data_IF_441539368307
#
_entry.id   IF_441539368307
#
_cell.length_a   1.000
_cell.length_b   1.000
_cell.length_c   1.000
_cell.angle_alpha   90.00
_cell.angle_beta   90.00
_cell.angle_gamma   90.00
#
_symmetry.space_group_name_H-M   'P 1'
#
loop_
_entity.id
_entity.type
_entity.pdbx_description
1 polymer ?
#
# COMPACT_ATOMS: atom_id res chain seq x y z
N UNK A 1 3.69 50.22 -6.69
CA UNK A 1 4.93 48.87 -6.43
C UNK A 1 3.99 48.34 -5.29
N UNK A 2 4.07 48.95 -3.68
CA UNK A 2 3.80 48.31 -2.61
C UNK A 2 2.70 47.58 -2.64
N UNK A 3 1.16 48.20 -3.16
CA UNK A 3 0.03 47.59 -3.68
C UNK A 3 0.21 46.57 -4.23
N UNK A 4 1.02 46.51 -5.09
CA UNK A 4 0.85 45.34 -6.17
C UNK A 4 1.66 44.12 -5.13
N UNK A 5 2.76 44.42 -4.37
CA UNK A 5 3.41 43.42 -3.48
C UNK A 5 2.21 42.90 -2.71
N UNK A 6 1.34 43.41 -1.88
CA UNK A 6 0.65 43.08 -1.01
C UNK A 6 -0.44 42.30 -1.75
N UNK A 7 -0.84 42.40 -3.31
CA UNK A 7 -1.92 41.63 -3.52
C UNK A 7 -1.26 40.33 -3.65
N UNK A 8 -0.03 39.87 -4.66
CA UNK A 8 0.53 39.29 -4.15
C UNK A 8 0.81 38.07 -3.18
N UNK A 9 1.51 39.03 -1.97
CA UNK A 9 1.12 38.54 -0.31
C UNK A 9 -0.03 37.72 -0.36
N UNK A 10 -1.36 38.32 -0.50
CA UNK A 10 -2.82 37.86 -0.47
C UNK A 10 -2.68 36.51 -1.29
N UNK A 11 -2.35 36.17 -2.17
CA UNK A 11 -2.55 34.88 -2.80
C UNK A 11 -2.42 33.81 -2.74
N UNK A 12 -0.86 33.91 -1.86
CA UNK A 12 0.03 33.31 -1.44
C UNK A 12 -1.08 32.12 -0.71
N UNK A 13 -1.47 32.89 0.52
CA UNK A 13 -2.62 32.00 1.40
C UNK A 13 -3.74 31.37 1.09
N UNK A 14 -4.52 31.59 -0.37
CA UNK A 14 -5.26 30.56 -0.12
C UNK A 14 -5.04 29.47 -0.94
N UNK A 15 -3.67 29.16 -1.72
CA UNK A 15 -3.61 27.65 -2.30
C UNK A 15 -3.33 26.78 -1.09
N UNK A 16 -2.98 27.18 0.53
CA UNK A 16 -2.31 25.99 1.01
C UNK A 16 -3.67 25.39 1.87
N UNK A 17 -5.08 25.09 1.19
CA UNK A 17 -5.90 24.85 1.91
C UNK A 17 -7.13 23.69 1.52
N UNK A 18 -6.48 22.91 0.70
CA UNK A 18 -7.62 21.43 0.43
C UNK A 18 -7.15 20.95 1.68
N UNK A 19 -8.17 20.71 2.39
CA UNK A 19 -8.47 20.04 3.36
C UNK A 19 -8.73 18.46 2.96
N UNK A 20 -7.35 17.57 3.24
CA UNK A 20 -7.85 16.28 2.91
C UNK A 20 -8.96 15.48 4.03
N UNK A 21 -9.96 14.94 2.85
CA UNK A 21 -10.73 14.42 3.17
C UNK A 21 -10.58 12.73 3.15
N UNK A 22 -10.12 12.18 4.11
CA UNK A 22 -10.26 11.00 4.35
C UNK A 22 -11.21 10.27 3.41
N UNK A 23 -10.88 9.26 3.10
CA UNK A 23 -12.65 8.85 1.87
C UNK A 23 -13.24 8.06 3.35
N UNK A 24 -14.31 7.81 3.22
CA UNK A 24 -14.96 6.87 3.84
C UNK A 24 -14.72 5.65 3.30
N UNK A 25 -14.59 4.93 4.73
CA UNK A 25 -14.49 3.39 4.22
C UNK A 25 -15.87 2.77 3.63
N UNK A 26 -15.85 2.07 2.77
CA UNK A 26 -16.85 1.76 2.28
C UNK A 26 -16.72 0.24 1.61
N UNK A 27 -17.76 -1.15 2.17
CA UNK A 27 -17.37 -2.56 2.03
C UNK A 27 -17.82 -2.68 0.39
N UNK A 28 -18.47 -2.01 -0.54
CA UNK A 28 -19.07 -2.58 -1.81
C UNK A 28 -19.07 -1.74 -2.90
N UNK A 29 -18.36 -0.38 -3.02
CA UNK A 29 -17.69 0.15 -4.03
C UNK A 29 -16.95 -0.52 -4.90
N UNK A 30 -17.40 -1.29 -6.32
CA UNK A 30 -16.63 -2.02 -6.90
C UNK A 30 -15.93 -0.95 -7.84
N UNK A 31 -15.16 0.35 -7.25
CA UNK A 31 -14.37 0.78 -7.83
C UNK A 31 -12.83 0.45 -8.28
N UNK A 32 -11.98 1.35 -8.77
CA UNK A 32 -10.72 1.75 -9.71
C UNK A 32 -9.58 1.52 -8.10
N UNK A 33 -10.26 2.73 -7.20
CA UNK A 33 -9.51 2.51 -6.04
C UNK A 33 -9.40 1.45 -5.29
N UNK A 34 -10.72 0.62 -5.35
CA UNK A 34 -10.77 -0.37 -4.34
C UNK A 34 -10.20 -1.62 -4.46
N UNK A 35 -9.88 -2.05 -6.10
CA UNK A 35 -9.31 -2.92 -6.13
C UNK A 35 -7.77 -2.30 -6.47
N UNK A 36 -7.06 -1.25 -6.78
CA UNK A 36 -5.52 -0.90 -6.31
C UNK A 36 -5.64 -0.74 -4.91
N UNK A 37 -6.43 -0.48 -4.13
CA UNK A 37 -5.76 -0.16 -2.92
C UNK A 37 -5.86 -1.57 -2.49
N UNK A 38 -6.89 -2.56 -2.61
CA UNK A 38 -6.58 -3.87 -2.46
C UNK A 38 -5.17 -4.56 -2.85
N UNK A 39 -4.61 -4.80 -4.14
CA UNK A 39 -3.27 -4.74 -4.59
C UNK A 39 -2.04 -4.60 -3.89
N UNK A 40 -2.75 -3.65 -3.04
CA UNK A 40 -1.55 -2.91 -2.30
C UNK A 40 -1.64 -3.71 -1.03
N UNK A 41 -2.53 -3.89 -0.39
CA UNK A 41 -2.84 -3.85 0.50
C UNK A 41 -2.20 -5.73 0.68
N UNK A 42 -2.83 -6.07 -0.04
CA UNK A 42 -1.90 -7.57 -0.28
C UNK A 42 -0.25 -7.74 -0.41
N UNK A 43 0.13 -6.46 -0.60
CA UNK A 43 1.34 -6.68 -0.90
C UNK A 43 2.07 -6.14 0.57
N UNK A 44 1.53 -5.39 1.16
CA UNK A 44 2.22 -4.54 2.72
C UNK A 44 1.87 -5.86 3.24
N UNK A 45 0.29 -6.78 3.46
CA UNK A 45 0.70 -7.88 4.58
C UNK A 45 1.20 -9.11 4.07
N UNK A 46 1.55 -8.96 3.24
CA UNK A 46 2.97 -10.02 2.19
C UNK A 46 3.97 -10.00 2.94
N UNK A 47 4.74 -8.22 2.89
CA UNK A 47 5.56 -7.60 3.17
C UNK A 47 5.52 -7.77 5.06
N UNK A 48 4.74 -7.52 5.42
CA UNK A 48 4.82 -7.88 7.38
C UNK A 48 4.87 -9.14 7.72
N UNK A 49 4.19 -9.92 6.83
CA UNK A 49 4.14 -11.20 7.45
C UNK A 49 5.24 -12.59 7.17
N UNK A 50 5.82 -11.59 5.84
CA UNK A 50 7.83 -12.67 5.68
C UNK A 50 8.48 -11.85 6.21
N UNK A 51 8.28 -10.59 7.14
CA UNK A 51 9.04 -9.78 8.02
C UNK A 51 9.43 -10.05 9.63
N UNK A 52 8.08 -10.64 9.55
CA UNK A 52 8.12 -11.34 11.32
C UNK A 52 8.78 -12.65 11.06
N UNK A 53 9.69 -12.70 12.33
CA UNK A 53 10.56 -14.41 12.51
C UNK A 53 9.02 -14.86 13.37
N UNK A 54 8.09 -14.72 13.61
CA UNK A 54 7.15 -15.86 14.68
C UNK A 54 5.34 -15.32 13.56
N UNK A 55 5.80 -15.42 12.50
CA UNK A 55 4.75 -15.03 11.59
C UNK A 55 3.71 -15.90 11.16
N UNK A 56 3.43 -17.31 11.77
CA UNK A 56 2.33 -17.52 11.41
C UNK A 56 1.33 -17.29 12.83
N UNK A 57 2.45 -17.36 14.25
CA UNK A 57 1.69 -16.85 15.51
C UNK A 57 1.09 -15.51 15.01
N UNK A 58 1.76 -14.82 14.54
CA UNK A 58 1.30 -12.81 14.51
C UNK A 58 -0.01 -13.15 13.70
N UNK A 59 0.22 -13.77 12.82
CA UNK A 59 -0.81 -13.65 11.74
C UNK A 59 -1.94 -14.64 11.35
N UNK A 60 -1.88 -15.68 12.33
CA UNK A 60 -2.78 -16.58 12.92
C UNK A 60 -4.00 -16.10 13.79
N UNK A 61 -3.23 -14.95 15.06
CA UNK A 61 -3.80 -14.22 15.74
C UNK A 61 -4.96 -12.98 14.83
N UNK A 62 -4.13 -12.28 13.70
CA UNK A 62 -4.76 -11.18 13.00
C UNK A 62 -5.81 -12.42 12.99
N UNK A 63 -5.49 -13.10 11.45
CA UNK A 63 -6.88 -13.85 10.13
C UNK A 63 -8.16 -14.32 11.30
N UNK A 64 -7.20 -14.44 13.11
CA UNK A 64 -8.99 -15.18 13.76
C UNK A 64 -10.19 -13.76 13.68
N UNK A 65 -9.20 -12.49 14.32
CA UNK A 65 -10.09 -11.39 14.47
C UNK A 65 -10.29 -10.57 13.26
N UNK A 66 -9.16 -10.17 12.25
CA UNK A 66 -9.37 -9.32 11.48
C UNK A 66 -9.55 -10.01 9.99
N UNK A 67 -10.38 -9.43 9.02
CA UNK A 67 -10.77 -9.87 7.46
C UNK A 67 -9.93 -9.37 6.43
N UNK A 68 -8.98 -8.59 6.90
CA UNK A 68 -7.99 -8.33 6.56
C UNK A 68 -8.22 -7.35 5.17
N UNK A 69 -8.59 -8.09 3.97
CA UNK A 69 -9.38 -7.29 2.80
C UNK A 69 -10.08 -8.59 1.96
N UNK A 70 -11.82 -8.23 1.97
CA UNK A 70 -12.41 -8.91 1.61
C UNK A 70 -12.72 -8.65 0.26
N UNK A 71 -12.12 -7.48 -0.52
CA UNK A 71 -12.59 -7.61 -2.14
C UNK A 71 -12.28 -8.80 -3.05
N UNK A 72 -13.42 -9.27 -3.36
CA UNK A 72 -13.51 -10.30 -4.09
C UNK A 72 -13.09 -10.23 -5.60
N UNK A 73 -13.26 -8.85 -5.79
CA UNK A 73 -13.73 -8.71 -7.19
C UNK A 73 -11.86 -8.35 -7.88
N UNK A 74 -10.86 -8.89 -6.95
CA UNK A 74 -9.55 -9.25 -7.77
C UNK A 74 -9.00 -10.76 -8.14
N UNK A 75 -8.32 -10.82 -8.83
CA UNK A 75 -8.24 -12.38 -9.10
C UNK A 75 -7.40 -12.64 -8.22
N UNK A 76 -7.08 -14.10 -8.06
CA UNK A 76 -5.98 -14.89 -8.03
C UNK A 76 -4.25 -14.57 -8.00
N UNK A 77 -4.50 -14.74 -9.55
CA UNK A 77 -3.45 -14.28 -10.18
C UNK A 77 -2.92 -12.78 -9.41
N UNK A 78 -3.63 -11.68 -9.42
CA UNK A 78 -2.82 -10.64 -9.19
C UNK A 78 -2.74 -10.45 -7.73
N UNK A 79 -3.56 -11.18 -7.01
CA UNK A 79 -3.29 -11.07 -5.31
C UNK A 79 -1.97 -12.21 -5.16
N UNK A 80 -1.65 -13.04 -5.90
CA UNK A 80 -0.38 -14.03 -5.77
C UNK A 80 0.89 -13.11 -6.12
N UNK A 81 0.52 -12.33 -7.17
CA UNK A 81 1.59 -11.17 -7.82
C UNK A 81 1.54 -10.11 -6.80
N UNK A 82 0.45 -9.27 -6.45
CA UNK A 82 0.86 -8.41 -5.23
C UNK A 82 1.73 -9.08 -3.80
N UNK A 83 1.45 -10.40 -3.49
CA UNK A 83 2.21 -11.27 -2.71
C UNK A 83 3.63 -11.05 -2.70
N UNK A 84 3.58 -11.67 -3.81
CA UNK A 84 5.22 -11.83 -4.56
C UNK A 84 6.20 -10.05 -4.31
N UNK A 85 5.66 -9.56 -4.72
CA UNK A 85 6.32 -8.16 -4.56
C UNK A 85 6.71 -7.39 -2.75
N UNK A 86 5.69 -8.02 -1.92
CA UNK A 86 5.38 -7.86 -0.69
C UNK A 86 7.08 -8.98 0.02
N UNK A 87 6.72 -9.85 -0.85
CA UNK A 87 7.78 -10.94 -0.06
C UNK A 87 9.18 -10.26 -0.72
N UNK A 88 9.65 -9.73 -1.99
CA UNK A 88 10.47 -8.81 -2.43
C UNK A 88 11.19 -8.20 -1.25
N UNK A 89 10.46 -7.31 -1.05
CA UNK A 89 10.67 -6.05 -0.24
C UNK A 89 10.85 -6.73 1.57
N UNK A 90 10.33 -8.24 1.77
CA UNK A 90 10.30 -8.36 2.81
C UNK A 90 11.97 -8.68 2.74
N UNK A 91 12.47 -9.33 2.28
CA UNK A 91 14.03 -9.80 1.47
C UNK A 91 15.14 -8.73 1.22
N UNK A 92 14.60 -8.11 0.82
CA UNK A 92 15.48 -6.93 0.35
C UNK A 92 15.41 -5.11 1.32
N UNK A 93 14.97 -5.90 2.67
CA UNK A 93 14.84 -4.99 3.91
C UNK A 93 16.18 -4.32 4.22
N UNK A 94 16.80 -3.34 4.24
CA UNK A 94 17.85 -2.73 4.47
C UNK A 94 18.05 -2.61 6.41
N UNK A 95 18.97 -3.45 6.55
CA UNK A 95 19.53 -3.12 7.93
C UNK A 95 19.73 -1.62 8.37
N UNK A 96 18.74 -1.10 9.34
CA UNK A 96 18.51 0.01 10.10
C UNK A 96 20.20 0.73 10.24
N UNK A 97 20.44 2.13 10.23
CA UNK A 97 21.46 2.31 10.73
C UNK A 97 20.87 2.86 11.86
N UNK A 98 21.16 2.60 13.46
CA UNK A 98 20.96 2.87 14.80
C UNK A 98 21.89 2.97 15.15
N UNK A 99 22.64 4.12 15.99
CA UNK A 99 23.85 4.78 16.80
C UNK A 99 23.08 3.62 18.12
N UNK A 100 23.91 3.02 18.50
CA UNK A 100 23.84 2.28 19.49
C UNK A 100 24.19 2.38 21.23
N UNK A 101 24.18 3.25 22.10
CA UNK A 101 24.46 3.28 23.04
C UNK A 101 24.37 1.96 24.22
N UNK A 102 24.91 2.06 25.20
CA UNK A 102 25.58 0.80 26.24
C UNK A 102 23.85 0.40 26.60
N UNK A 103 23.05 1.03 26.25
CA UNK A 103 21.89 0.25 27.43
C UNK A 103 21.07 -0.06 26.05
N UNK A 104 21.20 -0.05 25.24
CA UNK A 104 20.06 0.05 23.65
C UNK A 104 20.65 -1.26 22.71
N UNK A 105 21.41 -1.76 23.61
CA UNK A 105 21.89 -3.69 22.63
C UNK A 105 20.89 -4.13 21.90
N UNK A 106 19.79 -4.53 22.91
CA UNK A 106 18.64 -4.84 22.03
C UNK A 106 18.04 -4.51 20.86
N UNK A 107 18.70 -3.11 20.48
CA UNK A 107 18.29 -2.84 19.11
C UNK A 107 19.30 -3.51 18.02
N UNK A 108 20.33 -4.51 18.44
CA UNK A 108 20.81 -4.22 17.34
C UNK A 108 20.37 -5.21 16.42
N UNK A 109 19.21 -6.30 16.59
CA UNK A 109 18.87 -7.25 15.93
C UNK A 109 17.16 -6.47 15.72
N UNK A 110 17.22 -5.66 15.55
CA UNK A 110 15.55 -5.23 14.96
C UNK A 110 15.88 -4.65 13.83
N UNK A 111 14.88 -4.25 13.15
CA UNK A 111 14.61 -3.82 11.62
C UNK A 111 13.09 -3.35 11.68
N UNK A 112 13.56 -1.57 10.92
CA UNK A 112 11.83 -1.26 10.98
C UNK A 112 10.65 -1.62 9.95
N UNK A 113 10.67 -2.75 9.99
CA UNK A 113 9.66 -3.56 9.52
C UNK A 113 8.39 -3.17 9.23
N UNK A 114 7.11 -2.62 10.20
CA UNK A 114 6.06 -2.01 10.00
C UNK A 114 6.49 -0.73 8.81
N UNK A 115 7.74 0.17 9.16
CA UNK A 115 7.82 1.49 8.40
C UNK A 115 8.41 1.13 6.49
N UNK A 116 9.08 -0.05 6.89
CA UNK A 116 9.43 0.00 5.13
C UNK A 116 8.13 -0.74 4.72
N UNK A 117 7.52 -1.90 5.27
CA UNK A 117 6.59 -2.08 4.61
C UNK A 117 5.41 -1.27 4.31
N UNK A 118 5.00 -0.32 5.10
CA UNK A 118 4.12 0.77 4.92
C UNK A 118 4.69 1.61 4.12
N UNK A 119 6.18 2.14 3.71
CA UNK A 119 6.77 3.37 2.60
C UNK A 119 6.82 2.62 1.72
N UNK A 120 6.87 0.78 1.25
CA UNK A 120 6.68 0.35 -0.12
C UNK A 120 5.01 0.59 -0.36
N UNK A 121 4.01 0.43 1.06
CA UNK A 121 3.08 0.27 0.10
C UNK A 121 2.30 2.26 -0.28
N UNK A 122 2.78 3.33 0.38
CA UNK A 122 2.71 4.44 -0.01
C UNK A 122 3.49 4.84 -1.48
N UNK A 123 4.76 3.95 -1.72
CA UNK A 123 5.46 4.55 -2.94
C UNK A 123 4.82 4.14 -4.22
N UNK A 124 5.22 5.65 -5.02
CA UNK A 124 5.29 5.58 -6.30
C UNK A 124 5.33 4.29 -7.45
N UNK A 125 5.80 4.05 -6.96
CA UNK A 125 6.69 2.30 -7.85
C UNK A 125 5.51 1.40 -7.23
N UNK A 126 4.83 1.24 -5.69
CA UNK A 126 3.93 -0.04 -5.92
C UNK A 126 2.76 1.01 -6.66
N UNK A 127 1.94 2.04 -6.47
CA UNK A 127 1.24 2.33 -7.14
C UNK A 127 1.27 2.41 -8.72
N UNK A 128 2.30 2.66 -9.46
CA UNK A 128 2.52 2.15 -10.60
C UNK A 128 2.40 1.16 -11.08
N UNK A 129 2.80 0.18 -10.40
CA UNK A 129 2.52 -1.45 -10.59
C UNK A 129 0.98 -1.60 -10.28
N UNK A 130 0.26 -1.59 -9.68
CA UNK A 130 -0.60 -1.63 -9.51
C UNK A 130 -1.42 -1.23 -10.19
N UNK A 131 -1.83 0.31 -10.97
CA UNK A 131 -1.64 0.26 -12.06
C UNK A 131 -1.74 -0.29 -13.02
N UNK A 132 -0.72 -0.50 -13.55
CA UNK A 132 -0.72 -1.38 -14.70
C UNK A 132 -1.52 -2.86 -14.62
N UNK A 133 -1.03 -3.82 -13.20
CA UNK A 133 -1.86 -4.83 -13.00
C UNK A 133 -3.67 -4.36 -13.69
N UNK A 134 -4.18 -3.24 -13.09
CA UNK A 134 -5.61 -3.42 -13.29
C UNK A 134 -5.76 -2.72 -14.46
N UNK A 135 -4.75 -2.40 -14.97
CA UNK A 135 -4.94 -2.26 -16.99
C UNK A 135 -4.98 -3.73 -17.24
N UNK A 136 -4.00 -4.11 -17.34
CA UNK A 136 -3.97 -6.01 -17.68
C UNK A 136 -5.31 -6.77 -17.13
N UNK A 137 -5.66 -6.82 -15.89
CA UNK A 137 -6.95 -7.29 -15.52
C UNK A 137 -8.08 -6.42 -16.14
N UNK A 138 -8.65 -5.35 -16.46
CA UNK A 138 -9.50 -4.85 -17.22
C UNK A 138 -9.85 -5.02 -18.83
N UNK A 139 -8.47 -5.12 -19.66
CA UNK A 139 -8.45 -5.96 -21.00
C UNK A 139 -8.40 -7.65 -20.96
N UNK A 140 -8.33 -8.44 -19.64
CA UNK A 140 -8.93 -9.65 -19.72
C UNK A 140 -10.10 -9.73 -19.76
N UNK A 141 -10.65 -9.00 -18.39
CA UNK A 141 -11.80 -9.56 -18.09
C UNK A 141 -12.82 -8.50 -20.05
N UNK A 142 -12.78 -7.45 -20.44
CA UNK A 142 -13.20 -6.85 -21.39
C UNK A 142 -12.87 -8.63 -22.82
N UNK A 143 -12.27 -9.16 -22.92
CA UNK A 143 -12.08 -10.01 -23.91
C UNK A 143 -12.97 -11.23 -23.62
N UNK A 144 -12.98 -11.50 -22.26
CA UNK A 144 -13.77 -12.65 -21.90
C UNK A 144 -15.44 -12.30 -22.25
N UNK A 145 -16.06 -10.97 -21.82
CA UNK A 145 -16.78 -10.45 -22.06
C UNK A 145 -17.13 -11.11 -23.81
N UNK A 146 -16.14 -10.03 -24.32
CA UNK A 146 -16.06 -10.64 -26.01
C UNK A 146 -16.55 -12.15 -26.59
N UNK A 147 -15.81 -12.82 -25.61
CA UNK A 147 -15.90 -14.39 -26.00
C UNK A 147 -17.25 -14.89 -25.75
N UNK A 148 -18.36 -14.30 -24.59
CA UNK A 148 -19.01 -14.96 -23.93
C UNK A 148 -20.77 -14.12 -24.76
N UNK A 149 -20.30 -13.47 -25.70
CA UNK A 149 -20.99 -12.77 -26.42
C UNK A 149 -21.61 -13.86 -27.90
N UNK A 150 -22.72 -14.40 -28.11
CA UNK A 150 -22.75 -14.92 -29.17
C UNK A 150 -22.95 -14.35 -30.31
#
# INVERSE_FOLDING_TARGET
>A
MKQLLFLLSTLGLISCQTPYQRQKFSYRNADVSLWLNTFKAEAFYSCLKESYPNKDSVFGQIEKSDLLNLFEGIGTKDIDYARSLGKKIAVEMPKPFIKIDADEEYLRTKNFISYNCLNYYASRELDSIAKAAYKEFKNSSLLEIKRKRP
#
